data_IF_962898633745
#
_entry.id   IF_962898633745
#
_cell.length_a   1.000
_cell.length_b   1.000
_cell.length_c   1.000
_cell.angle_alpha   90.00
_cell.angle_beta   90.00
_cell.angle_gamma   90.00
#
_symmetry.space_group_name_H-M   'P 1'
#
loop_
_entity.id
_entity.type
_entity.pdbx_description
1 polymer ?
#
# COMPACT_ATOMS: atom_id res chain seq x y z
N UNK A 1 13.12 -28.48 -14.44
CA UNK A 1 11.85 -28.15 -13.22
C UNK A 1 12.20 -26.98 -12.37
N UNK A 2 11.19 -25.35 -12.71
CA UNK A 2 11.58 -24.39 -12.07
C UNK A 2 11.62 -24.68 -10.44
N UNK A 3 12.69 -24.66 -9.99
CA UNK A 3 12.67 -24.57 -8.17
C UNK A 3 12.03 -23.91 -7.35
N UNK A 4 10.70 -24.04 -6.80
CA UNK A 4 9.73 -23.72 -6.35
C UNK A 4 10.78 -22.57 -5.27
N UNK A 5 10.03 -21.20 -5.02
CA UNK A 5 10.88 -20.17 -4.10
C UNK A 5 9.55 -19.19 -3.32
N UNK A 6 9.91 -18.49 -2.58
CA UNK A 6 8.67 -18.29 -1.14
C UNK A 6 9.42 -17.15 -0.93
N UNK A 7 9.22 -15.61 -0.88
CA UNK A 7 9.59 -14.89 0.01
C UNK A 7 8.95 -14.64 0.97
N UNK A 8 9.49 -14.10 2.42
CA UNK A 8 8.85 -14.24 4.52
C UNK A 8 9.47 -12.62 4.01
N UNK A 9 8.32 -11.84 4.45
CA UNK A 9 8.39 -10.69 4.92
C UNK A 9 7.83 -10.62 6.07
N UNK A 10 8.34 -10.13 7.26
CA UNK A 10 8.18 -10.22 9.00
C UNK A 10 8.15 -9.21 9.80
N UNK A 11 7.40 -8.51 10.51
CA UNK A 11 7.52 -7.72 11.07
C UNK A 11 8.78 -6.93 12.20
N UNK A 12 9.07 -5.68 11.93
CA UNK A 12 10.22 -5.62 12.81
C UNK A 12 10.09 -5.19 14.00
N UNK A 13 11.46 -5.85 15.21
CA UNK A 13 11.12 -5.79 16.46
C UNK A 13 10.48 -6.37 16.88
N UNK A 14 9.48 -7.32 16.08
CA UNK A 14 8.27 -8.26 17.40
C UNK A 14 8.92 -9.88 17.27
N UNK A 15 9.14 -10.29 18.10
CA UNK A 15 9.67 -11.56 18.64
C UNK A 15 9.18 -12.66 18.03
N UNK A 16 7.72 -12.46 18.42
CA UNK A 16 7.18 -13.97 17.65
C UNK A 16 6.54 -13.72 16.31
N UNK A 17 6.85 -12.62 15.40
CA UNK A 17 7.16 -12.77 13.49
C UNK A 17 8.41 -13.19 13.65
N UNK A 18 9.16 -13.19 13.70
CA UNK A 18 10.77 -13.77 13.86
C UNK A 18 10.71 -14.85 14.38
N UNK A 19 10.40 -15.37 15.40
CA UNK A 19 10.34 -16.63 15.57
C UNK A 19 9.06 -17.77 14.42
N UNK A 20 8.34 -17.06 14.22
CA UNK A 20 7.41 -17.61 12.83
C UNK A 20 8.01 -17.62 11.84
N UNK A 21 8.69 -16.55 11.59
CA UNK A 21 9.47 -16.30 10.27
C UNK A 21 10.58 -18.12 9.86
N UNK A 22 11.29 -17.89 10.89
CA UNK A 22 12.19 -19.27 11.08
C UNK A 22 11.59 -20.06 11.14
N UNK A 23 10.27 -20.54 11.69
CA UNK A 23 9.99 -22.01 11.87
C UNK A 23 9.12 -22.16 10.30
N UNK A 24 8.75 -20.60 9.45
CA UNK A 24 8.17 -20.93 8.48
C UNK A 24 9.29 -21.08 7.23
N UNK A 25 10.36 -20.86 7.21
CA UNK A 25 11.92 -20.94 6.47
C UNK A 25 11.63 -22.49 6.90
N UNK A 26 12.18 -22.94 7.99
CA UNK A 26 12.47 -23.78 8.33
C UNK A 26 11.49 -25.53 7.43
N UNK A 27 10.41 -25.14 7.41
CA UNK A 27 9.06 -26.32 7.26
C UNK A 27 9.37 -25.96 5.63
N UNK A 28 9.57 -25.01 5.31
CA UNK A 28 9.24 -25.05 3.38
C UNK A 28 10.76 -25.15 2.67
N UNK A 29 11.55 -24.83 3.70
CA UNK A 29 12.87 -26.03 3.37
C UNK A 29 12.51 -27.11 3.24
N UNK A 30 12.32 -27.86 4.20
CA UNK A 30 11.83 -29.39 4.72
C UNK A 30 10.99 -29.81 2.90
N UNK A 31 10.38 -29.10 2.35
CA UNK A 31 9.78 -29.68 1.53
C UNK A 31 11.02 -29.26 -0.21
N UNK A 32 12.21 -28.72 -0.17
CA UNK A 32 12.84 -28.67 -1.13
C UNK A 32 12.37 -26.55 -1.74
N UNK A 33 11.87 -26.09 -1.04
CA UNK A 33 11.31 -24.68 -1.51
C UNK A 33 12.55 -23.53 -0.62
N UNK A 34 13.22 -23.15 -2.14
CA UNK A 34 13.45 -22.05 -1.68
C UNK A 34 13.15 -20.81 -1.23
N UNK A 35 13.63 -19.99 0.07
CA UNK A 35 13.03 -19.04 1.31
C UNK A 35 14.44 -18.20 1.15
N UNK A 36 13.70 -16.68 1.10
CA UNK A 36 14.35 -15.64 1.21
C UNK A 36 13.19 -15.17 2.12
N UNK A 37 13.83 -14.45 3.00
CA UNK A 37 13.23 -14.24 4.57
C UNK A 37 13.59 -12.84 4.63
N UNK A 38 13.07 -11.74 5.12
CA UNK A 38 13.40 -10.24 5.03
C UNK A 38 12.64 -9.73 6.18
N UNK A 39 13.39 -8.66 7.36
CA UNK A 39 12.94 -8.43 8.40
C UNK A 39 12.26 -6.90 7.82
N UNK A 40 11.38 -6.41 7.92
CA UNK A 40 10.62 -4.99 7.49
C UNK A 40 11.50 -4.14 8.86
N UNK A 41 12.48 -3.18 8.09
CA UNK A 41 12.89 -2.26 8.60
C UNK A 41 12.09 -1.16 9.30
N UNK A 42 12.69 -0.88 10.46
CA UNK A 42 11.45 0.24 11.08
C UNK A 42 11.01 1.13 10.76
N UNK A 43 11.56 2.19 9.71
CA UNK A 43 11.01 3.05 8.53
C UNK A 43 11.48 3.02 7.60
N UNK A 44 10.80 2.87 6.35
CA UNK A 44 11.26 3.98 5.05
C UNK A 44 11.83 5.23 5.69
N UNK A 45 12.93 5.10 5.03
CA UNK A 45 13.80 6.68 5.43
C UNK A 45 12.72 7.79 5.18
N UNK A 46 12.36 8.34 6.06
CA UNK A 46 11.26 9.36 5.82
C UNK A 46 11.19 10.72 4.53
N UNK A 47 12.23 10.49 3.95
CA UNK A 47 12.80 10.96 2.44
C UNK A 47 13.23 10.21 1.14
N UNK A 48 13.07 8.77 1.62
CA UNK A 48 13.48 7.75 0.09
C UNK A 48 12.44 7.71 -0.98
N UNK A 49 12.88 8.84 -1.93
CA UNK A 49 11.82 9.15 -2.72
C UNK A 49 12.10 8.31 -3.72
N UNK A 50 12.54 7.06 -3.50
CA UNK A 50 13.20 5.91 -4.95
C UNK A 50 12.21 4.68 -3.90
N UNK A 51 12.29 3.61 -4.61
CA UNK A 51 12.16 2.21 -4.82
C UNK A 51 12.63 2.10 -3.10
N UNK A 52 11.94 1.14 -2.17
CA UNK A 52 12.58 0.30 -1.30
C UNK A 52 13.33 -0.78 -1.89
N UNK A 53 14.58 -1.01 -1.94
CA UNK A 53 15.21 -2.40 -2.00
C UNK A 53 14.28 -3.55 -0.95
N UNK A 54 14.42 -4.47 -1.87
CA UNK A 54 14.40 -6.16 -0.85
C UNK A 54 15.52 -6.86 -1.26
N UNK A 55 15.27 -7.41 -0.27
CA UNK A 55 15.83 -8.62 -0.22
C UNK A 55 15.34 -10.25 -0.79
N UNK A 56 14.60 -10.11 -1.31
CA UNK A 56 12.85 -10.80 -2.07
C UNK A 56 13.67 -10.80 -3.21
N UNK A 57 13.89 -11.67 -4.11
CA UNK A 57 14.10 -11.56 -5.40
C UNK A 57 12.82 -11.34 -6.27
N UNK A 58 12.78 -11.11 -7.58
CA UNK A 58 11.97 -10.79 -8.28
C UNK A 58 11.23 -12.12 -9.03
N UNK A 59 12.35 -13.06 -8.87
CA UNK A 59 11.45 -14.86 -9.70
C UNK A 59 11.00 -15.39 -7.93
N UNK A 60 10.69 -14.77 -7.29
CA UNK A 60 9.90 -15.90 -6.24
C UNK A 60 8.27 -16.21 -6.52
N UNK A 61 7.55 -17.16 -6.32
CA UNK A 61 6.69 -17.33 -6.86
C UNK A 61 5.16 -16.74 -6.17
N UNK A 62 5.63 -16.57 -4.38
CA UNK A 62 4.82 -16.10 -4.08
C UNK A 62 5.66 -15.30 -2.54
N UNK A 63 5.21 -14.25 -1.94
CA UNK A 63 5.18 -13.48 -1.06
C UNK A 63 4.68 -13.69 0.51
N UNK A 64 5.16 -14.12 1.46
CA UNK A 64 4.38 -14.37 2.47
C UNK A 64 4.52 -13.27 3.83
N UNK A 65 3.65 -12.94 4.32
CA UNK A 65 3.84 -11.44 5.33
C UNK A 65 3.19 -11.63 6.33
N UNK A 66 3.95 -11.88 7.66
CA UNK A 66 4.13 -11.85 8.99
C UNK A 66 3.84 -10.85 9.89
N UNK A 67 2.86 -10.41 9.71
CA UNK A 67 2.25 -9.03 10.29
C UNK A 67 1.34 -8.35 10.70
N UNK A 68 1.09 -7.15 10.72
CA UNK A 68 -0.13 -6.46 10.57
C UNK A 68 -0.14 -5.78 9.13
N UNK A 69 -1.44 -5.09 9.00
CA UNK A 69 -1.53 -4.54 8.04
C UNK A 69 -0.21 -3.03 7.45
N UNK A 70 0.20 -2.72 8.30
CA UNK A 70 1.48 -1.83 8.14
C UNK A 70 2.32 -2.17 7.68
N UNK A 71 2.48 -3.88 8.26
CA UNK A 71 3.74 -4.79 7.68
C UNK A 71 3.40 -4.54 5.99
N UNK A 72 1.94 -5.61 6.00
CA UNK A 72 1.71 -5.74 4.21
C UNK A 72 1.79 -4.59 3.34
N UNK A 73 1.50 -3.32 3.66
CA UNK A 73 1.68 -2.34 3.35
C UNK A 73 3.67 -1.81 2.91
N UNK A 74 4.18 -1.84 4.21
CA UNK A 74 5.41 -2.17 3.67
C UNK A 74 6.32 -2.79 2.88
N UNK A 75 5.61 -4.59 3.04
CA UNK A 75 5.69 -5.60 1.58
C UNK A 75 5.09 -5.03 0.51
N UNK A 76 4.21 -4.63 0.33
CA UNK A 76 3.35 -4.22 -1.09
C UNK A 76 4.62 -2.93 -1.87
N UNK A 77 5.31 -2.29 -1.03
CA UNK A 77 5.76 -1.54 -1.62
C UNK A 77 7.50 -1.49 -2.19
N UNK A 78 7.43 -2.86 -1.60
CA UNK A 78 8.80 -3.48 -1.89
C UNK A 78 8.59 -4.28 -2.92
N UNK A 79 7.55 -5.12 -2.76
CA UNK A 79 7.64 -6.67 -3.86
C UNK A 79 6.32 -6.52 -5.14
N UNK A 80 5.55 -5.57 -4.67
CA UNK A 80 4.48 -5.78 -5.69
C UNK A 80 4.43 -4.85 -7.52
N UNK A 81 5.80 -4.16 -7.14
CA UNK A 81 6.20 -4.34 -8.61
C UNK A 81 6.67 -6.08 -9.52
N UNK A 82 7.05 -6.79 -8.69
CA UNK A 82 6.95 -8.23 -9.04
C UNK A 82 5.99 -8.63 -9.63
N UNK A 83 4.60 -8.20 -9.63
CA UNK A 83 3.14 -9.29 -10.13
C UNK A 83 3.44 -10.39 -9.00
N UNK A 84 4.10 -10.28 -8.42
CA UNK A 84 3.89 -12.08 -7.22
C UNK A 84 2.92 -12.01 -6.03
N UNK A 85 1.68 -12.48 -5.94
CA UNK A 85 0.91 -12.80 -5.24
C UNK A 85 1.41 -12.69 -3.37
N UNK A 86 0.56 -12.20 -2.74
CA UNK A 86 0.63 -11.65 -1.19
C UNK A 86 0.15 -11.90 -0.72
N UNK A 87 0.46 -13.17 0.52
CA UNK A 87 0.04 -13.65 1.64
C UNK A 87 0.11 -12.81 2.75
N UNK A 88 -1.06 -12.01 3.07
CA UNK A 88 -0.85 -11.58 4.68
C UNK A 88 -1.19 -11.89 5.63
N UNK A 89 -0.98 -12.29 6.62
CA UNK A 89 -0.64 -13.82 8.05
C UNK A 89 -0.57 -12.15 9.36
N UNK A 90 -1.83 -12.76 9.74
CA UNK A 90 -1.97 -11.41 11.07
C UNK A 90 -1.27 -12.50 12.42
N UNK A 91 -0.55 -11.31 12.74
CA UNK A 91 -0.13 -12.06 14.29
C UNK A 91 -0.44 -11.80 15.66
N UNK A 92 -1.54 -11.12 15.44
CA UNK A 92 -2.59 -10.22 16.75
C UNK A 92 -3.85 -9.97 15.76
N UNK A 93 -4.41 -9.30 16.22
CA UNK A 93 -5.64 -8.52 16.20
C UNK A 93 -6.24 -8.61 14.93
N UNK A 94 -7.14 -8.55 14.95
CA UNK A 94 -8.14 -8.18 13.17
C UNK A 94 -7.49 -7.10 12.44
N UNK A 95 -6.72 -7.85 11.18
CA UNK A 95 -6.33 -6.26 10.26
C UNK A 95 -7.25 -6.62 9.28
N UNK A 96 -7.67 -5.62 8.22
CA UNK A 96 -8.29 -4.88 7.35
C UNK A 96 -7.64 -5.91 5.72
N UNK A 97 -5.95 -6.18 5.54
CA UNK A 97 -5.50 -6.80 4.75
C UNK A 97 -5.34 -7.81 5.12
N UNK A 98 -4.60 -8.20 6.52
CA UNK A 98 -4.06 -9.97 7.11
C UNK A 98 -5.12 -10.20 7.57
N UNK A 99 -6.11 -10.80 6.47
CA UNK A 99 -7.36 -11.68 6.99
C UNK A 99 -6.88 -13.32 7.74
N UNK A 100 -5.97 -13.55 7.30
CA UNK A 100 -5.54 -15.25 7.95
C UNK A 100 -4.38 -15.02 9.40
N UNK A 101 -5.34 -15.35 10.00
CA UNK A 101 -5.17 -15.66 11.41
C UNK A 101 -3.44 -16.42 11.76
N UNK A 102 -2.83 -16.26 12.19
CA UNK A 102 -1.35 -17.26 12.86
C UNK A 102 -1.83 -18.67 12.68
N UNK A 103 -2.73 -19.44 13.14
CA UNK A 103 -3.57 -20.57 13.45
C UNK A 103 -3.86 -21.35 12.19
N UNK A 104 -4.37 -20.69 11.39
CA UNK A 104 -4.28 -20.96 9.60
C UNK A 104 -3.36 -20.42 8.63
N UNK A 105 -2.16 -20.58 9.16
CA UNK A 105 -0.59 -20.09 8.07
C UNK A 105 -0.21 -21.24 7.84
N UNK A 106 0.16 -22.42 8.18
CA UNK A 106 0.57 -23.78 7.82
C UNK A 106 -0.71 -24.15 6.50
N UNK A 107 -1.96 -24.86 7.12
CA UNK A 107 -3.31 -25.00 6.17
C UNK A 107 -3.26 -23.74 4.51
N UNK A 108 -3.23 -22.66 5.25
CA UNK A 108 -3.03 -21.26 3.96
C UNK A 108 -1.58 -21.40 3.21
N UNK A 109 -0.51 -22.09 3.63
CA UNK A 109 0.21 -21.95 2.55
C UNK A 109 0.54 -23.20 1.77
N UNK A 110 -0.13 -24.71 2.53
CA UNK A 110 -0.49 -25.50 1.45
C UNK A 110 -1.49 -25.52 0.63
N UNK A 111 -2.38 -24.80 0.74
CA UNK A 111 -3.16 -24.55 -0.32
C UNK A 111 -2.95 -23.49 -1.26
N UNK A 112 -1.72 -22.36 -1.00
CA UNK A 112 -0.71 -21.73 -1.74
C UNK A 112 -0.73 -22.38 -2.65
N UNK A 113 0.67 -23.22 -2.07
CA UNK A 113 1.56 -24.11 -2.83
C UNK A 113 0.90 -25.27 -3.83
N UNK A 114 -0.43 -25.36 -3.48
CA UNK A 114 -0.99 -26.43 -4.79
C UNK A 114 -1.93 -25.67 -5.81
N UNK A 115 -1.42 -24.02 -5.39
CA UNK A 115 -2.58 -23.37 -6.45
C UNK A 115 -4.26 -23.31 -6.34
N UNK A 116 -4.22 -23.76 -4.86
CA UNK A 116 -5.91 -23.54 -4.69
C UNK A 116 -6.46 -21.97 -4.01
N UNK A 117 -5.58 -21.14 -3.87
CA UNK A 117 -6.21 -19.97 -3.17
C UNK A 117 -6.49 -19.25 -4.26
N UNK A 118 -7.39 -18.26 -4.45
CA UNK A 118 -7.99 -17.30 -5.04
C UNK A 118 -6.85 -16.04 -4.87
N UNK A 119 -6.72 -15.55 -5.85
CA UNK A 119 -5.97 -14.10 -6.13
C UNK A 119 -6.51 -13.81 -6.97
N UNK A 120 -6.67 -12.12 -5.78
CA UNK A 120 -7.09 -10.75 -6.36
C UNK A 120 -6.09 -9.85 -6.73
N UNK A 121 -6.34 -8.90 -7.61
CA UNK A 121 -5.56 -7.75 -7.88
C UNK A 121 -6.22 -6.57 -7.18
N UNK A 122 -5.32 -5.69 -6.72
CA UNK A 122 -5.86 -4.79 -5.97
C UNK A 122 -5.23 -3.55 -6.77
N UNK A 123 -6.02 -2.24 -6.99
CA UNK A 123 -5.45 -1.24 -7.84
C UNK A 123 -4.40 -0.36 -6.59
N UNK A 124 -3.53 -0.28 -7.10
CA UNK A 124 -2.62 0.75 -6.98
C UNK A 124 -2.40 1.95 -7.60
N UNK A 125 -1.86 3.40 -6.73
CA UNK A 125 -1.55 4.37 -7.25
C UNK A 125 -0.03 4.89 -7.82
N UNK A 126 0.42 5.30 -8.91
CA UNK A 126 1.09 5.48 -9.03
C UNK A 126 1.46 7.20 -8.54
N UNK A 127 2.25 7.93 -7.66
CA UNK A 127 2.17 9.05 -7.48
C UNK A 127 4.29 9.31 -7.78
N UNK A 128 3.76 10.81 -8.65
CA UNK A 128 5.01 11.44 -9.01
C UNK A 128 4.64 12.64 -8.77
N UNK A 129 6.19 13.11 -7.69
CA UNK A 129 5.79 14.47 -7.56
C UNK A 129 7.04 15.11 -7.88
N UNK A 130 6.51 16.10 -8.89
CA UNK A 130 7.74 17.24 -9.71
C UNK A 130 7.83 18.70 -8.79
N UNK A 131 8.91 19.03 -8.91
CA UNK A 131 9.49 20.35 -8.17
C UNK A 131 10.25 20.94 -9.83
N UNK A 132 9.55 22.11 -10.05
CA UNK A 132 10.59 22.99 -10.72
C UNK A 132 10.95 22.33 -12.04
N UNK A 133 9.47 21.68 -12.58
CA UNK A 133 9.75 20.55 -13.68
C UNK A 133 10.64 19.61 -13.82
N UNK A 134 10.97 18.86 -12.72
CA UNK A 134 11.72 17.81 -12.67
C UNK A 134 11.32 16.88 -12.05
N UNK A 135 10.98 15.63 -12.37
CA UNK A 135 10.57 14.25 -11.17
C UNK A 135 11.65 14.61 -10.25
N UNK A 136 11.05 14.10 -8.93
CA UNK A 136 11.97 14.56 -7.34
C UNK A 136 11.68 12.81 -6.59
N UNK A 137 10.88 12.35 -6.87
CA UNK A 137 10.27 11.22 -5.91
C UNK A 137 9.07 10.70 -6.88
N UNK A 138 9.15 9.10 -7.41
CA UNK A 138 8.10 7.98 -7.50
C UNK A 138 7.80 7.11 -6.59
N UNK A 139 6.25 6.82 -6.17
CA UNK A 139 5.79 6.09 -5.18
C UNK A 139 5.08 5.17 -5.91
N UNK A 140 5.08 4.22 -5.73
CA UNK A 140 3.70 2.52 -5.30
C UNK A 140 2.97 3.00 -4.48
N UNK A 141 1.17 2.97 -4.18
CA UNK A 141 0.85 3.09 -3.15
C UNK A 141 -0.52 2.33 -3.06
N UNK A 142 -0.42 1.36 -2.20
CA UNK A 142 -1.83 0.94 -2.41
C UNK A 142 -2.84 1.24 -1.45
N UNK A 143 -2.47 1.85 -0.21
CA UNK A 143 -3.73 2.78 -0.08
C UNK A 143 -4.20 4.27 -0.36
N UNK A 144 -3.31 5.23 -0.18
CA UNK A 144 -3.81 6.63 -0.19
C UNK A 144 -1.96 7.72 -0.07
N UNK A 145 -2.40 8.44 -1.37
CA UNK A 145 -1.90 9.70 -1.32
C UNK A 145 -1.70 10.64 -0.88
N UNK A 146 -1.00 11.42 0.33
CA UNK A 146 -1.64 12.48 1.57
C UNK A 146 -1.56 13.48 1.03
N UNK A 147 -1.94 14.66 0.47
CA UNK A 147 -1.29 16.11 0.18
C UNK A 147 -1.78 16.82 1.55
N UNK A 148 -0.92 16.89 2.41
CA UNK A 148 -1.58 17.66 3.94
C UNK A 148 -0.31 18.74 4.33
N UNK A 149 -1.26 20.07 4.71
CA UNK A 149 -0.77 21.53 5.39
C UNK A 149 0.58 20.70 6.35
N UNK A 150 1.57 21.39 6.39
CA UNK A 150 2.56 21.29 7.18
C UNK A 150 2.09 21.69 9.24
N UNK A 151 2.84 21.01 10.34
CA UNK A 151 2.22 21.22 11.66
C UNK A 151 1.77 22.60 12.09
N UNK A 152 2.15 23.47 11.32
CA UNK A 152 1.54 25.49 11.60
C UNK A 152 1.50 25.95 10.02
N UNK A 153 0.92 25.29 9.35
CA UNK A 153 0.38 25.74 8.64
C UNK A 153 -1.20 26.28 8.68
N UNK A 154 -1.61 27.51 7.81
CA UNK A 154 -3.01 27.69 7.16
C UNK A 154 -3.24 26.76 6.35
N UNK A 155 -4.67 26.70 6.26
CA UNK A 155 -5.63 25.93 5.31
C UNK A 155 -4.67 26.20 3.72
N UNK A 156 -4.26 25.27 2.67
CA UNK A 156 -3.99 25.21 1.43
C UNK A 156 -4.71 25.42 0.50
N UNK A 157 -4.47 25.81 -0.58
CA UNK A 157 -5.34 25.87 -1.71
C UNK A 157 -4.36 25.07 -2.64
N UNK A 158 -5.40 24.05 -3.45
CA UNK A 158 -4.83 22.75 -4.36
C UNK A 158 -5.92 22.75 -5.35
N UNK A 159 -5.15 23.47 -6.29
CA UNK A 159 -5.68 22.97 -7.70
C UNK A 159 -5.59 21.99 -8.53
N UNK A 160 -6.78 21.01 -8.33
CA UNK A 160 -7.16 20.32 -9.32
C UNK A 160 -7.31 20.42 -10.49
N UNK A 161 -6.50 19.06 -11.69
CA UNK A 161 -6.76 18.92 -13.05
C UNK A 161 -6.99 17.19 -13.28
N UNK A 162 -7.91 17.13 -13.67
CA UNK A 162 -8.06 15.64 -14.32
C UNK A 162 -7.98 15.62 -15.61
N UNK A 163 -6.87 14.67 -16.06
CA UNK A 163 -6.76 14.25 -17.45
C UNK A 163 -6.31 15.97 -18.12
N UNK A 164 -5.54 16.57 -17.48
CA UNK A 164 -4.88 18.00 -17.89
C UNK A 164 -5.84 19.13 -17.96
N UNK A 165 -7.60 18.90 -17.58
CA UNK A 165 -8.62 19.83 -17.42
C UNK A 165 -8.83 19.89 -15.98
N UNK A 166 -9.10 21.41 -15.84
CA UNK A 166 -9.28 22.07 -13.96
C UNK A 166 -10.32 21.97 -13.86
N UNK A 167 -10.43 21.24 -12.50
CA UNK A 167 -11.71 20.75 -11.84
C UNK A 167 -12.04 22.12 -10.96
N UNK A 168 -11.61 22.34 -9.70
CA UNK A 168 -11.40 23.13 -8.64
C UNK A 168 -10.18 23.34 -7.98
N UNK A 169 -10.50 24.35 -6.93
CA UNK A 169 -9.15 24.64 -6.27
C UNK A 169 -9.86 24.15 -4.89
N UNK A 170 -9.74 23.29 -3.91
CA UNK A 170 -9.34 22.55 -2.75
C UNK A 170 -8.96 23.48 -1.94
N UNK A 171 -10.01 24.31 -0.92
CA UNK A 171 -9.44 24.82 0.36
C UNK A 171 -9.31 24.50 1.27
N UNK A 172 -8.78 23.21 1.91
CA UNK A 172 -8.91 22.21 3.05
C UNK A 172 -7.57 22.33 3.84
N UNK A 173 -7.37 21.45 4.56
CA UNK A 173 -5.94 21.09 5.33
C UNK A 173 -5.71 19.98 4.47
N UNK A 174 -6.52 19.11 3.88
CA UNK A 174 -5.41 18.23 2.70
C UNK A 174 -6.31 17.50 1.46
N UNK A 175 -5.59 16.92 0.72
CA UNK A 175 -6.07 16.36 -0.28
C UNK A 175 -6.11 14.64 -0.07
N UNK A 176 -6.54 14.16 0.10
CA UNK A 176 -6.25 12.19 -0.21
C UNK A 176 -6.84 11.76 -1.42
N UNK A 177 -5.82 10.90 -2.19
CA UNK A 177 -6.26 10.14 -3.20
C UNK A 177 -5.96 8.74 -2.48
N UNK A 178 -7.70 8.07 -2.56
CA UNK A 178 -7.34 7.03 -2.11
C UNK A 178 -7.62 5.73 -2.70
N UNK A 179 -7.22 4.45 -2.72
CA UNK A 179 -7.50 3.18 -3.78
C UNK A 179 -8.14 2.80 -2.90
N UNK A 180 -9.63 1.99 -3.73
CA UNK A 180 -10.22 0.70 -3.35
C UNK A 180 -9.89 0.82 -1.43
N UNK A 181 -8.38 -0.30 -1.42
CA UNK A 181 -7.90 -0.61 -0.67
C UNK A 181 -7.70 0.35 0.99
N UNK A 182 -7.39 1.84 0.10
CA UNK A 182 -7.20 2.88 1.03
C UNK A 182 -8.77 3.57 1.64
N UNK A 183 -9.53 3.12 1.11
CA UNK A 183 -10.70 3.66 1.52
C UNK A 183 -10.98 3.14 2.61
N UNK A 184 -11.04 2.87 3.55
CA UNK A 184 -11.10 2.23 4.85
C UNK A 184 -10.16 2.43 5.64
N UNK A 185 -8.88 2.93 5.55
CA UNK A 185 -8.39 3.75 6.13
C UNK A 185 -7.98 5.21 6.45
N UNK A 186 -6.98 6.28 5.98
CA UNK A 186 -7.45 7.84 6.36
C UNK A 186 -8.35 8.01 5.56
N UNK A 187 -8.78 7.56 4.70
CA UNK A 187 -9.96 8.31 3.17
C UNK A 187 -11.15 8.01 4.38
N UNK A 188 -11.38 7.01 4.99
CA UNK A 188 -12.60 6.92 5.59
C UNK A 188 -13.07 7.52 6.90
N UNK A 189 -11.69 8.07 7.94
CA UNK A 189 -11.73 8.75 8.86
C UNK A 189 -11.86 10.54 8.30
N UNK A 190 -11.43 10.81 6.30
CA UNK A 190 -11.92 12.14 6.45
C UNK A 190 -12.92 12.10 5.84
N UNK A 191 -13.99 11.32 6.28
CA UNK A 191 -15.24 11.40 5.70
C UNK A 191 -15.32 10.63 4.08
N UNK A 192 -14.65 9.83 3.52
CA UNK A 192 -14.49 9.69 2.32
C UNK A 192 -15.81 8.06 2.32
N UNK A 193 -16.60 7.72 1.06
CA UNK A 193 -16.99 6.29 1.22
C UNK A 193 -16.11 5.01 1.07
N UNK A 194 -16.15 4.13 1.91
CA UNK A 194 -16.29 2.92 1.40
C UNK A 194 -16.01 2.28 0.29
N UNK A 195 -14.84 1.53 -0.71
CA UNK A 195 -15.37 0.81 -2.04
C UNK A 195 -14.83 -0.52 -1.66
N UNK A 196 -15.44 -1.46 -2.46
CA UNK A 196 -15.14 -2.82 -2.34
C UNK A 196 -14.01 -2.99 -3.08
N UNK A 197 -13.03 -3.79 -2.79
CA UNK A 197 -11.27 -3.71 -2.46
C UNK A 197 -10.85 -3.68 -4.59
N UNK A 198 -12.00 -4.48 -4.91
CA UNK A 198 -12.17 -5.06 -6.26
C UNK A 198 -12.06 -3.85 -7.42
N UNK A 199 -12.98 -2.78 -7.17
CA UNK A 199 -13.36 -1.68 -7.54
C UNK A 199 -12.19 -1.19 -9.08
N UNK A 200 -12.47 -0.72 -9.89
CA UNK A 200 -11.81 0.08 -10.75
C UNK A 200 -11.27 1.73 -10.68
N UNK A 201 -11.73 2.02 -9.83
CA UNK A 201 -11.60 2.98 -9.35
C UNK A 201 -11.18 3.86 -8.40
N UNK A 202 -10.41 4.98 -8.30
CA UNK A 202 -10.32 5.43 -6.66
C UNK A 202 -10.68 7.07 -6.21
N UNK A 203 -10.62 7.63 -5.22
CA UNK A 203 -11.35 8.49 -4.36
C UNK A 203 -10.44 9.68 -4.28
N UNK A 204 -10.76 11.23 -4.63
CA UNK A 204 -10.50 12.36 -4.06
C UNK A 204 -11.77 12.89 -3.09
N UNK A 205 -10.66 12.74 -1.39
CA UNK A 205 -11.40 13.22 -0.46
C UNK A 205 -10.63 14.69 0.41
N UNK A 206 -11.07 15.34 0.33
CA UNK A 206 -10.56 16.49 0.88
C UNK A 206 -10.19 16.20 2.46
N UNK A 207 -9.64 16.94 3.00
CA UNK A 207 -9.65 16.87 4.77
C UNK A 207 -10.35 18.71 5.68
N UNK A 208 -10.96 18.39 6.12
CA UNK A 208 -11.46 19.65 6.56
C UNK A 208 -11.29 20.48 5.60
N UNK A 209 -12.62 20.60 4.54
CA UNK A 209 -12.33 21.07 3.54
C UNK A 209 -13.32 22.90 4.25
N UNK A 210 -12.72 24.23 3.87
CA UNK A 210 -13.45 25.10 4.08
C UNK A 210 -14.57 25.67 3.49
N UNK A 211 -15.33 24.74 2.03
CA UNK A 211 -16.49 24.94 1.85
C UNK A 211 -17.38 23.71 2.11
N UNK A 212 -18.66 23.86 2.72
CA UNK A 212 -19.14 22.61 2.90
C UNK A 212 -20.11 21.66 1.80
N UNK A 213 -19.78 22.71 0.89
CA UNK A 213 -20.34 21.83 -0.50
C UNK A 213 -19.50 20.66 -0.82
N UNK A 214 -17.99 21.08 -0.63
CA UNK A 214 -16.80 20.13 -1.35
C UNK A 214 -17.19 18.46 -0.41
N UNK A 215 -17.35 17.31 -1.77
CA UNK A 215 -17.71 15.72 -1.52
C UNK A 215 -16.15 15.28 -1.77
N UNK A 216 -16.34 14.06 -1.33
CA UNK A 216 -15.33 12.84 -1.89
C UNK A 216 -16.14 13.06 -3.26
N UNK A 217 -15.11 12.70 -4.30
CA UNK A 217 -14.87 12.13 -5.60
C UNK A 217 -14.60 11.15 -6.29
N UNK A 218 -15.50 10.39 -6.86
CA UNK A 218 -14.57 8.98 -7.81
C UNK A 218 -14.49 8.90 -8.72
N UNK A 219 -13.34 8.51 -9.11
CA UNK A 219 -12.74 8.39 -10.53
C UNK A 219 -12.67 7.17 -11.00
N UNK A 220 -12.86 7.02 -12.92
CA UNK A 220 -12.25 5.24 -12.82
C UNK A 220 -10.60 5.95 -12.88
N UNK A 221 -9.88 4.37 -13.12
CA UNK A 221 -8.53 3.95 -12.54
C UNK A 221 -7.84 4.57 -14.34
N UNK A 222 -8.37 4.70 -14.97
CA UNK A 222 -7.82 5.40 -16.21
C UNK A 222 -7.69 7.28 -16.40
N UNK A 223 -8.30 7.49 -15.56
CA UNK A 223 -8.19 9.07 -15.00
C UNK A 223 -6.01 9.54 -14.87
N UNK A 224 -5.95 10.49 -15.02
CA UNK A 224 -4.79 11.19 -14.13
C UNK A 224 -4.47 12.32 -13.61
N UNK A 225 -4.65 12.39 -12.52
CA UNK A 225 -5.16 13.73 -11.14
C UNK A 225 -3.95 14.47 -11.20
N UNK A 226 -3.84 15.44 -11.77
CA UNK A 226 -2.46 16.60 -11.26
C UNK A 226 -2.78 17.62 -10.49
N UNK A 227 -1.92 17.62 -9.11
CA UNK A 227 -2.33 18.45 -7.62
C UNK A 227 -1.63 19.81 -7.98
N UNK A 228 -1.72 20.68 -7.65
CA UNK A 228 -0.63 21.79 -7.83
C UNK A 228 -1.03 22.76 -6.10
N UNK A 229 0.04 23.02 -5.94
CA UNK A 229 -0.14 23.78 -4.67
C UNK A 229 -0.02 25.42 -5.13
N UNK A 230 -1.38 26.03 -5.03
CA UNK A 230 -1.86 27.32 -5.21
C UNK A 230 -0.61 28.18 -4.87
N UNK A 231 0.48 29.16 -5.08
CA UNK A 231 0.90 30.00 -4.75
C UNK A 231 -0.07 31.50 -4.48
N UNK A 232 -0.50 31.85 -3.34
CA UNK A 232 -1.10 32.35 -2.64
C UNK A 232 -0.08 33.69 -3.46
N UNK A 233 -0.65 34.79 -4.07
CA UNK A 233 -0.70 35.94 -3.99
C UNK A 233 -0.28 36.94 -2.76
#
# INVERSE_FOLDING_TARGET
MSQRSVGIIYKHDFGPAKEQALKLDQWLRERGITVFSEEMGARAAMNACYEEPSFVPREVQFVIVLGGDGTLLGAARRVARYGVPILGVNLGGLGFLTEIPLRNLYPAVELMLEGRLEVETRLMLEAVVVRQGKETCRFLVLNDVVINKGALARIIDLDVFINDQFLTTFRADGLIVSTPTGSTAYNLSAGGPILYPTMSSFILTPICPFTLTNRPILLPESHVVSITLSRRG
#
